data_IF_072788889510
#
_entry.id   IF_072788889510
#
_cell.length_a   1.000
_cell.length_b   1.000
_cell.length_c   1.000
_cell.angle_alpha   90.00
_cell.angle_beta   90.00
_cell.angle_gamma   90.00
#
_symmetry.space_group_name_H-M   'P 1'
#
loop_
_entity.id
_entity.type
_entity.pdbx_description
1 polymer ?
#
# COMPACT_ATOMS: atom_id res chain seq x y z
N UNK A 1 -9.98 16.13 26.20
CA UNK A 1 -10.00 17.22 25.14
C UNK A 1 -10.94 16.61 24.23
N UNK A 2 -11.75 16.27 23.57
CA UNK A 2 -12.59 15.84 22.33
C UNK A 2 -11.25 16.22 20.98
N UNK A 3 -10.99 15.74 20.77
CA UNK A 3 -9.88 15.23 19.42
C UNK A 3 -11.11 15.48 18.12
N UNK A 4 -10.67 16.56 17.72
CA UNK A 4 -11.19 16.90 16.60
C UNK A 4 -11.39 15.43 15.58
N UNK A 5 -13.05 15.10 15.46
CA UNK A 5 -13.15 13.82 14.27
C UNK A 5 -12.33 14.24 13.03
N UNK A 6 -12.05 15.01 12.53
CA UNK A 6 -11.34 15.45 11.39
C UNK A 6 -10.00 15.24 11.33
N UNK A 7 -9.15 15.56 12.49
CA UNK A 7 -7.83 15.32 12.92
C UNK A 7 -7.54 13.58 12.73
N UNK A 8 -8.78 12.89 13.30
CA UNK A 8 -8.60 10.88 13.08
C UNK A 8 -9.04 10.90 12.32
N UNK A 9 -9.68 11.79 11.20
CA UNK A 9 -10.20 10.99 10.04
C UNK A 9 -8.63 11.30 8.95
N UNK A 10 -8.19 12.21 8.84
CA UNK A 10 -6.58 13.04 8.51
C UNK A 10 -5.57 12.01 8.53
N UNK A 11 -5.39 11.75 9.90
CA UNK A 11 -4.32 10.42 10.54
C UNK A 11 -4.85 9.30 9.78
N UNK A 12 -5.77 8.93 9.55
CA UNK A 12 -6.49 7.18 9.08
C UNK A 12 -6.11 7.28 7.73
N UNK A 13 -6.67 8.88 7.03
CA UNK A 13 -6.16 8.85 5.50
C UNK A 13 -4.46 8.67 5.31
N UNK A 14 -4.11 9.21 5.76
CA UNK A 14 -2.91 9.21 5.48
C UNK A 14 -2.11 7.84 6.05
N UNK A 15 -2.53 7.18 6.99
CA UNK A 15 -2.30 5.57 7.24
C UNK A 15 -2.51 4.60 5.89
N UNK A 16 -4.01 5.05 5.64
CA UNK A 16 -4.78 4.11 4.89
C UNK A 16 -3.72 4.75 3.01
N UNK A 17 -3.08 6.08 2.67
CA UNK A 17 -2.42 5.66 2.06
C UNK A 17 -1.09 4.71 1.77
N UNK A 18 -0.74 5.38 2.90
CA UNK A 18 0.78 4.11 3.37
C UNK A 18 0.38 2.43 3.04
N UNK A 19 -0.62 2.25 3.24
CA UNK A 19 -1.33 0.96 3.30
C UNK A 19 -1.75 0.64 1.92
N UNK A 20 -1.90 1.67 1.11
CA UNK A 20 -2.26 1.17 -0.65
C UNK A 20 -1.09 1.25 -0.76
N UNK A 21 0.47 2.10 -1.14
CA UNK A 21 1.02 2.19 -1.23
C UNK A 21 2.39 0.74 -1.31
N UNK A 22 2.18 0.38 0.23
CA UNK A 22 2.56 -1.01 0.80
C UNK A 22 1.79 -2.52 -0.15
N UNK A 23 0.26 -2.05 0.00
CA UNK A 23 -0.52 -3.03 -0.87
C UNK A 23 0.06 -3.18 -2.61
N UNK A 24 0.67 -1.89 -3.07
CA UNK A 24 1.53 -1.59 -4.65
C UNK A 24 2.26 -2.27 -4.54
N UNK A 25 3.79 -2.32 -4.02
CA UNK A 25 4.62 -2.71 -3.48
C UNK A 25 4.79 -4.59 -3.00
N UNK A 26 3.25 -4.81 -2.53
CA UNK A 26 3.27 -6.49 -2.13
C UNK A 26 2.94 -6.90 -3.25
N UNK A 27 1.90 -6.37 -3.94
CA UNK A 27 1.50 -7.09 -5.60
C UNK A 27 2.23 -7.52 -6.61
N UNK A 28 3.60 -6.62 -6.49
CA UNK A 28 4.57 -6.92 -7.60
C UNK A 28 5.36 -8.06 -6.69
N UNK A 29 5.67 -7.83 -5.50
CA UNK A 29 6.62 -8.76 -4.59
C UNK A 29 5.89 -10.07 -4.72
N UNK A 30 4.46 -10.37 -5.11
CA UNK A 30 3.77 -11.91 -4.69
C UNK A 30 3.89 -12.35 -6.59
N UNK A 31 3.62 -10.84 -7.57
CA UNK A 31 3.56 -11.77 -8.66
C UNK A 31 5.08 -11.92 -9.21
N UNK A 32 6.23 -11.49 -8.58
CA UNK A 32 7.58 -12.76 -8.57
C UNK A 32 7.98 -13.06 -8.10
N UNK A 33 7.06 -13.96 -7.04
CA UNK A 33 6.89 -15.22 -6.28
C UNK A 33 7.97 -14.80 -4.87
N UNK A 34 8.09 -13.64 -4.71
CA UNK A 34 9.07 -13.03 -3.37
C UNK A 34 8.57 -13.14 -1.93
N UNK A 35 6.92 -13.26 -2.26
CA UNK A 35 6.07 -12.55 -1.08
C UNK A 35 4.59 -13.77 -1.16
N UNK A 36 4.20 -14.37 -0.05
CA UNK A 36 2.88 -15.29 0.34
C UNK A 36 1.65 -14.18 -0.11
N UNK A 37 0.95 -15.43 -0.91
CA UNK A 37 -0.31 -14.28 -1.16
C UNK A 37 -1.34 -14.08 -0.01
N UNK A 38 -1.09 -14.60 1.43
CA UNK A 38 -1.78 -13.92 2.42
C UNK A 38 -1.03 -12.50 2.78
N UNK A 39 0.12 -11.95 3.02
CA UNK A 39 0.74 -10.72 3.39
C UNK A 39 -0.01 -9.74 2.31
N UNK A 40 -0.13 -10.07 1.18
CA UNK A 40 -1.58 -9.04 0.04
C UNK A 40 -2.72 -9.32 0.31
N UNK A 41 -3.25 -10.20 0.87
CA UNK A 41 -4.43 -10.07 1.42
C UNK A 41 -4.78 -9.36 2.90
N UNK A 42 -3.57 -9.51 3.54
CA UNK A 42 -3.18 -8.53 4.49
C UNK A 42 -3.45 -6.97 4.67
N UNK A 43 -2.24 -6.79 3.59
CA UNK A 43 -2.44 -5.48 3.27
C UNK A 43 -3.77 -4.30 2.38
N UNK A 44 -4.70 -5.63 1.81
CA UNK A 44 -5.80 -5.73 1.03
C UNK A 44 -7.18 -5.35 1.84
N UNK A 45 -7.40 -5.93 3.16
CA UNK A 45 -7.80 -5.99 3.83
C UNK A 45 -7.67 -4.57 5.13
N UNK A 46 -6.43 -3.84 5.10
CA UNK A 46 -5.88 -2.79 6.16
C UNK A 46 -6.89 -1.69 5.02
N UNK A 47 -6.21 -1.43 3.60
CA UNK A 47 -6.61 -0.60 2.62
C UNK A 47 -7.94 -0.38 2.62
N UNK A 48 -9.15 -1.55 2.51
CA UNK A 48 -10.13 -1.11 2.44
C UNK A 48 -11.07 -1.30 3.80
N UNK A 49 -10.36 -1.25 5.03
CA UNK A 49 -11.11 -0.99 6.40
C UNK A 49 -10.35 0.15 6.77
N UNK A 50 -9.13 0.99 6.34
CA UNK A 50 -8.97 2.40 6.47
C UNK A 50 -9.57 2.98 5.40
N UNK A 51 -9.68 3.19 4.06
CA UNK A 51 -10.90 3.86 3.52
C UNK A 51 -12.13 3.74 3.50
N UNK A 52 -12.76 2.42 3.87
CA UNK A 52 -14.28 2.08 4.15
C UNK A 52 -14.44 3.28 5.86
N UNK A 53 -13.65 2.90 6.66
CA UNK A 53 -13.96 3.84 8.01
C UNK A 53 -13.95 5.39 7.73
N UNK A 54 -12.97 5.53 6.72
CA UNK A 54 -13.52 7.30 6.19
C UNK A 54 -14.43 7.68 5.38
N UNK A 55 -14.93 6.45 4.62
CA UNK A 55 -16.44 7.44 4.10
C UNK A 55 -17.77 6.21 4.64
N UNK A 56 -17.33 5.97 5.93
CA UNK A 56 -18.58 5.41 6.59
C UNK A 56 -19.76 6.26 7.24
N UNK A 57 -18.84 7.28 7.76
CA UNK A 57 -19.88 8.56 8.96
C UNK A 57 -20.34 9.46 8.29
N UNK A 58 -19.56 10.14 7.15
CA UNK A 58 -20.04 11.55 6.68
C UNK A 58 -20.62 11.35 4.95
N UNK A 59 -21.32 12.17 4.61
CA UNK A 59 -21.57 12.38 3.39
C UNK A 59 -19.68 11.97 2.51
N UNK A 60 -19.61 11.97 1.43
CA UNK A 60 -18.53 11.92 0.46
C UNK A 60 -18.09 12.99 0.37
N UNK A 61 -17.00 13.68 1.35
CA UNK A 61 -16.91 14.89 0.97
C UNK A 61 -15.09 14.98 0.57
N UNK A 62 -15.12 16.40 0.12
CA UNK A 62 -13.45 16.78 -0.43
C UNK A 62 -12.18 16.07 0.07
N UNK A 63 -12.31 15.35 1.56
CA UNK A 63 -11.40 15.02 2.53
C UNK A 63 -11.39 13.86 2.12
N UNK A 64 -12.40 13.26 1.44
CA UNK A 64 -12.75 11.38 0.91
C UNK A 64 -11.59 11.33 0.14
N UNK A 65 -12.74 12.37 -1.27
CA UNK A 65 -12.18 12.47 -2.42
C UNK A 65 -10.22 12.27 -2.80
N UNK A 66 -10.21 13.30 -1.81
CA UNK A 66 -8.49 13.41 -1.88
C UNK A 66 -7.81 12.53 -1.37
N UNK A 67 -8.24 11.70 -0.48
CA UNK A 67 -7.81 10.59 0.15
C UNK A 67 -7.83 9.29 -0.28
N UNK A 68 -8.93 9.06 -1.39
CA UNK A 68 -9.54 8.56 -2.16
C UNK A 68 -8.22 7.82 -3.48
N UNK A 69 -7.97 9.18 -3.69
CA UNK A 69 -7.18 9.78 -4.87
C UNK A 69 -5.53 9.31 -4.77
N UNK A 70 -5.12 10.20 -3.55
CA UNK A 70 -3.90 9.80 -3.27
C UNK A 70 -3.43 8.16 -2.84
N UNK A 71 -4.14 7.66 -2.41
CA UNK A 71 -4.03 6.03 -2.30
C UNK A 71 -4.40 5.77 -3.56
N UNK A 72 -5.17 6.01 -4.43
CA UNK A 72 -5.22 5.40 -5.69
C UNK A 72 -3.50 6.12 -6.52
N UNK A 73 -3.46 6.62 -6.29
CA UNK A 73 -1.81 7.46 -7.14
C UNK A 73 -0.69 6.53 -6.26
N UNK A 74 -0.50 6.23 -5.11
CA UNK A 74 0.00 5.57 -3.90
C UNK A 74 0.52 4.65 -4.38
N UNK A 75 -1.06 4.17 -4.88
CA UNK A 75 -0.76 2.32 -5.23
C UNK A 75 -0.26 2.11 -6.45
N UNK A 76 -0.92 3.20 -7.52
CA UNK A 76 0.02 3.49 -8.82
C UNK A 76 1.16 3.61 -9.04
N UNK A 77 2.21 4.15 -8.20
CA UNK A 77 3.31 4.50 -8.27
C UNK A 77 4.28 3.59 -7.39
N UNK A 78 3.81 2.82 -6.01
CA UNK A 78 4.87 1.38 -5.98
C UNK A 78 4.49 0.71 -6.38
N UNK A 79 3.17 0.35 -7.66
CA UNK A 79 3.46 -1.17 -8.51
C UNK A 79 4.28 -0.81 -9.34
N UNK A 80 4.34 0.80 -10.72
CA UNK A 80 5.20 1.29 -11.48
C UNK A 80 6.80 0.97 -10.73
N UNK A 81 7.25 1.25 -9.99
CA UNK A 81 8.60 1.60 -9.31
C UNK A 81 8.74 -0.12 -9.15
N UNK A 82 8.16 -0.91 -8.25
CA UNK A 82 8.45 -2.00 -7.95
C UNK A 82 8.53 -3.26 -9.02
N UNK A 83 7.53 -2.72 -10.13
CA UNK A 83 7.63 -3.45 -11.30
C UNK A 83 9.31 -3.14 -12.09
N UNK A 84 9.63 -1.97 -12.40
CA UNK A 84 10.61 -1.47 -12.73
C UNK A 84 12.44 -2.19 -11.79
N UNK A 85 12.08 -1.88 -10.98
CA UNK A 85 13.08 -2.72 -9.46
C UNK A 85 13.48 -3.98 -10.55
N UNK A 86 14.85 -3.95 -10.88
CA UNK A 86 15.45 -5.13 -11.39
C UNK A 86 15.57 -6.19 -10.57
N UNK A 87 15.24 -7.55 -10.75
CA UNK A 87 15.52 -9.35 -10.06
C UNK A 87 16.80 -8.51 -9.26
N UNK A 88 16.43 -9.26 -8.28
CA UNK A 88 17.76 -8.99 -7.40
C UNK A 88 19.12 -9.64 -8.13
N UNK A 89 19.88 -9.37 -8.61
CA UNK A 89 20.79 -10.85 -9.23
C UNK A 89 21.41 -11.06 -8.53
N UNK A 90 21.26 -12.82 -8.21
CA UNK A 90 21.83 -13.56 -7.55
C UNK A 90 23.71 -13.70 -7.34
N UNK A 91 23.33 -12.53 -6.28
CA UNK A 91 25.15 -12.36 -6.05
C UNK A 91 25.61 -14.07 -5.46
N UNK A 92 24.80 -15.04 -4.94
CA UNK A 92 25.23 -15.81 -4.56
C UNK A 92 26.01 -17.03 -6.09
N UNK A 93 25.81 -16.64 -7.10
CA UNK A 93 26.21 -17.09 -8.25
C UNK A 93 27.77 -16.59 -8.73
N UNK A 94 27.67 -15.18 -8.32
CA UNK A 94 28.99 -14.52 -8.47
C UNK A 94 29.84 -14.66 -7.32
N UNK A 95 29.39 -15.14 -6.25
CA UNK A 95 30.96 -15.13 -5.13
C UNK A 95 30.51 -16.39 -4.74
N UNK A 96 29.92 -17.66 -5.06
CA UNK A 96 30.07 -19.37 -5.31
C UNK A 96 30.30 -19.72 -6.38
N UNK A 97 30.58 -19.79 -7.55
CA UNK A 97 31.11 -20.39 -8.90
C UNK A 97 31.06 -21.80 -8.30
N UNK A 98 30.18 -22.74 -8.84
CA UNK A 98 29.77 -24.02 -9.04
C UNK A 98 30.94 -24.69 -9.11
N UNK A 99 32.23 -24.95 -8.23
CA UNK A 99 32.82 -26.06 -8.91
C UNK A 99 33.18 -27.33 -8.57
#
# INVERSE_FOLDING_TARGET
MPVSLEFMRGILGFIGIGCAFMLGRSTVAVRKGRQKQSTLIGWAIRVLLCLGAVAFRHAVDAADILVWSFSAVAFGVALWESSREKKEEDLTKAMFPEE
#
